data_IF_950543725698
#
_entry.id   IF_950543725698
#
_cell.length_a   1.000
_cell.length_b   1.000
_cell.length_c   1.000
_cell.angle_alpha   90.00
_cell.angle_beta   90.00
_cell.angle_gamma   90.00
#
_symmetry.space_group_name_H-M   'P 1'
#
loop_
_entity.id
_entity.type
_entity.pdbx_description
1 polymer ?
#
# COMPACT_ATOMS: atom_id res chain seq x y z
N UNK A 1 -2.96 21.30 40.49
CA UNK A 1 -3.27 19.71 39.19
C UNK A 1 -2.95 20.66 37.83
N UNK A 2 -1.99 19.91 36.67
CA UNK A 2 -2.30 20.28 35.74
C UNK A 2 -3.39 20.28 34.78
N UNK A 3 -3.77 20.87 34.21
CA UNK A 3 -5.33 21.15 33.46
C UNK A 3 -4.97 19.85 32.18
N UNK A 4 -5.60 18.75 32.24
CA UNK A 4 -5.80 18.04 30.83
C UNK A 4 -6.39 18.77 29.77
N UNK A 5 -5.71 19.18 29.13
CA UNK A 5 -6.09 20.17 27.71
C UNK A 5 -6.38 18.61 26.61
N UNK A 6 -7.66 18.78 26.22
CA UNK A 6 -7.52 17.92 24.85
C UNK A 6 -6.51 17.91 24.21
N UNK A 7 -5.81 19.18 23.85
CA UNK A 7 -4.75 18.97 23.25
C UNK A 7 -3.68 17.89 24.04
N UNK A 8 -3.28 18.23 24.84
CA UNK A 8 -2.42 17.15 25.66
C UNK A 8 -3.20 15.85 25.52
N UNK A 9 -3.95 15.44 25.55
CA UNK A 9 -4.57 14.01 25.08
C UNK A 9 -4.35 13.66 23.94
N UNK A 10 -4.66 14.31 22.65
CA UNK A 10 -4.24 14.19 21.41
C UNK A 10 -3.06 13.67 20.86
N UNK A 11 -1.81 14.32 21.93
CA UNK A 11 -0.56 14.18 21.14
C UNK A 11 0.14 13.18 22.05
N UNK A 12 -0.82 12.55 23.61
CA UNK A 12 -0.26 11.57 24.28
C UNK A 12 0.33 10.08 24.03
N UNK A 13 1.09 9.51 23.97
CA UNK A 13 1.45 8.47 23.22
C UNK A 13 0.63 7.41 23.46
N UNK A 14 -0.49 7.14 24.57
CA UNK A 14 -1.36 6.24 24.09
C UNK A 14 -2.38 6.67 23.20
N UNK A 15 -2.26 7.93 22.69
CA UNK A 15 -3.43 8.38 21.72
C UNK A 15 -3.11 7.53 20.13
N UNK A 16 -1.60 7.98 20.12
CA UNK A 16 -0.85 7.31 18.99
C UNK A 16 -0.42 5.70 18.47
N UNK A 17 -0.45 5.28 19.70
CA UNK A 17 -0.68 4.03 19.62
C UNK A 17 -2.14 3.19 19.23
N UNK A 18 -3.07 3.73 20.28
CA UNK A 18 -4.79 3.41 20.09
C UNK A 18 -4.95 3.99 18.10
N UNK A 19 -4.54 4.86 18.07
CA UNK A 19 -4.85 5.58 16.60
C UNK A 19 -4.39 4.37 15.57
N UNK A 20 -3.03 4.25 15.68
CA UNK A 20 -2.51 2.74 14.85
C UNK A 20 -2.94 1.86 15.43
N UNK A 21 -3.11 1.11 16.17
CA UNK A 21 -3.88 -0.30 16.57
C UNK A 21 -5.46 0.08 15.50
N UNK A 22 -5.86 1.20 15.56
CA UNK A 22 -7.44 1.15 15.12
C UNK A 22 -7.41 1.24 13.55
N UNK A 23 -6.16 1.76 12.99
CA UNK A 23 -5.88 2.38 11.68
C UNK A 23 -5.43 0.58 11.09
N UNK A 24 -4.67 0.58 11.88
CA UNK A 24 -4.31 -1.34 11.14
C UNK A 24 -5.36 -2.04 11.37
N UNK A 25 -6.39 -2.34 12.41
CA UNK A 25 -7.33 -2.86 12.48
C UNK A 25 -8.34 -2.54 11.39
N UNK A 26 -8.89 -1.72 11.17
CA UNK A 26 -9.98 -0.74 9.62
C UNK A 26 -9.01 -1.28 8.78
N UNK A 27 -7.82 -0.97 8.58
CA UNK A 27 -7.25 -1.55 7.17
C UNK A 27 -7.34 -2.65 7.25
N UNK A 28 -7.21 -3.81 7.83
CA UNK A 28 -6.98 -5.50 7.84
C UNK A 28 -8.59 -5.64 7.27
N UNK A 29 -9.77 -5.27 8.19
CA UNK A 29 -11.11 -5.40 8.02
C UNK A 29 -11.01 -5.01 6.71
N UNK A 30 -11.25 -4.04 5.94
CA UNK A 30 -11.03 -3.46 4.94
C UNK A 30 -10.61 -4.33 3.55
N UNK A 31 -9.35 -4.80 3.77
CA UNK A 31 -8.64 -5.69 2.72
C UNK A 31 -8.82 -7.34 3.27
N UNK A 32 -9.90 -7.52 4.21
CA UNK A 32 -10.18 -9.08 4.32
C UNK A 32 -11.83 -8.98 3.42
N UNK A 33 -12.56 -7.59 3.90
CA UNK A 33 -13.63 -7.60 3.02
C UNK A 33 -13.03 -7.69 1.58
N UNK A 34 -11.92 -7.00 0.63
CA UNK A 34 -12.04 -7.18 -0.44
C UNK A 34 -11.37 -7.99 -0.92
N UNK A 35 -11.06 -9.13 -0.03
CA UNK A 35 -10.93 -10.77 -0.67
C UNK A 35 -11.71 -11.72 -1.22
N UNK A 36 -10.91 -11.86 -2.54
CA UNK A 36 -11.82 -12.03 -3.97
C UNK A 36 -12.37 -14.00 -2.93
N UNK A 37 -13.81 -14.70 -3.21
CA UNK A 37 -13.92 -15.97 -2.72
C UNK A 37 -13.20 -16.82 -3.02
N UNK A 38 -11.89 -17.06 -4.06
CA UNK A 38 -11.14 -18.27 -4.64
C UNK A 38 -10.57 -18.63 -3.67
N UNK A 39 -9.37 -17.09 -2.76
CA UNK A 39 -8.15 -16.74 -2.75
C UNK A 39 -8.15 -17.52 -0.69
N UNK A 40 -9.00 -16.77 -0.25
CA UNK A 40 -8.68 -16.53 1.25
C UNK A 40 -7.60 -15.59 1.24
N UNK A 41 -6.89 -14.82 0.59
CA UNK A 41 -5.64 -13.55 1.02
C UNK A 41 -6.18 -12.60 0.17
N UNK A 42 -5.59 -11.16 0.92
CA UNK A 42 -6.40 -9.97 0.72
C UNK A 42 -5.58 -9.97 -0.53
N UNK A 43 -6.77 -9.25 -1.85
CA UNK A 43 -6.24 -8.43 -3.13
C UNK A 43 -5.19 -7.08 -3.34
N UNK A 44 -5.37 -6.88 -1.69
CA UNK A 44 -4.32 -5.64 -1.69
C UNK A 44 -4.21 -5.70 -0.31
N UNK A 45 -2.71 -5.60 0.35
CA UNK A 45 -2.66 -5.41 2.12
C UNK A 45 -1.67 -3.54 2.13
N UNK A 46 -2.69 -2.81 2.46
CA UNK A 46 -1.98 -1.92 3.02
C UNK A 46 -1.67 -1.63 4.20
N UNK A 47 -2.29 -2.34 5.56
CA UNK A 47 -1.91 -1.97 6.54
C UNK A 47 -0.31 -2.26 6.98
N UNK A 48 0.35 -2.88 6.44
CA UNK A 48 2.01 -2.48 6.55
C UNK A 48 2.79 -1.58 6.44
N UNK A 49 2.11 -0.94 5.57
CA UNK A 49 2.27 0.49 5.30
C UNK A 49 2.58 1.56 6.63
N UNK A 50 1.23 1.50 6.65
CA UNK A 50 0.95 2.31 8.10
C UNK A 50 2.12 2.52 9.04
N UNK A 51 2.41 1.45 9.24
CA UNK A 51 3.20 0.70 10.58
C UNK A 51 4.54 1.03 10.15
N UNK A 52 4.92 0.33 8.91
CA UNK A 52 6.55 1.25 8.39
C UNK A 52 6.38 1.94 8.49
N UNK A 53 5.11 3.38 8.13
CA UNK A 53 5.74 4.35 8.25
C UNK A 53 5.83 5.22 9.89
N UNK A 54 5.13 4.74 10.25
CA UNK A 54 5.07 4.93 11.80
C UNK A 54 6.57 4.65 12.19
N UNK A 55 7.45 3.73 12.01
CA UNK A 55 8.62 2.68 12.28
C UNK A 55 9.67 4.05 12.08
N UNK A 56 9.80 4.18 10.86
CA UNK A 56 10.33 5.18 10.13
C UNK A 56 10.24 6.68 10.98
N UNK A 57 8.99 7.38 11.08
CA UNK A 57 9.32 8.56 11.72
C UNK A 57 9.27 8.57 13.73
N UNK A 58 9.86 7.49 14.34
CA UNK A 58 9.66 7.51 15.23
C UNK A 58 11.17 6.21 15.70
N UNK A 59 11.40 7.16 17.03
CA UNK A 59 13.52 6.15 17.04
C UNK A 59 12.70 4.70 17.48
N UNK A 60 13.84 4.15 17.45
CA UNK A 60 13.67 2.74 17.30
C UNK A 60 13.40 2.12 18.85
N UNK A 61 13.35 2.65 19.88
CA UNK A 61 13.06 2.42 21.29
C UNK A 61 11.80 2.31 21.47
N UNK A 62 11.14 3.00 20.50
CA UNK A 62 9.55 3.14 20.48
C UNK A 62 8.76 2.49 19.88
N UNK A 63 9.49 1.09 18.61
CA UNK A 63 9.18 -0.02 18.33
C UNK A 63 8.09 -0.83 18.56
N UNK A 64 8.88 -1.22 19.84
CA UNK A 64 7.92 -2.53 20.79
C UNK A 64 6.18 -2.08 20.89
N UNK A 65 6.16 -1.05 21.30
CA UNK A 65 5.08 -0.47 21.30
C UNK A 65 3.89 -0.67 20.39
N UNK A 66 4.42 0.25 18.98
CA UNK A 66 3.82 -0.11 18.14
C UNK A 66 3.94 -1.13 17.56
N UNK A 67 5.06 -2.08 17.22
CA UNK A 67 4.51 -2.95 16.81
C UNK A 67 3.47 -4.43 17.74
N UNK A 68 3.30 -4.04 18.88
CA UNK A 68 2.00 -4.56 19.74
C UNK A 68 0.62 -4.03 19.33
N UNK A 69 0.76 -2.37 19.15
CA UNK A 69 -0.25 -2.25 18.63
C UNK A 69 -1.08 -2.90 16.89
N UNK A 70 0.03 -2.94 16.47
CA UNK A 70 -0.06 -3.14 14.89
C UNK A 70 -0.48 -5.46 15.35
N UNK A 71 0.20 -6.03 16.16
CA UNK A 71 -0.25 -7.40 16.98
C UNK A 71 -1.86 -7.37 16.81
N UNK A 72 -1.86 -6.18 17.96
CA UNK A 72 -3.36 -6.57 18.56
C UNK A 72 -4.85 -5.85 17.40
N UNK A 73 -4.53 -4.71 16.65
CA UNK A 73 -5.22 -4.40 15.63
C UNK A 73 -5.36 -5.68 14.14
N UNK A 74 -4.10 -6.37 14.20
CA UNK A 74 -4.73 -7.87 13.45
C UNK A 74 -5.21 -8.57 13.97
N UNK A 75 -4.81 -9.03 15.06
CA UNK A 75 -5.66 -10.41 15.82
C UNK A 75 -7.45 -9.52 15.77
N UNK A 76 -7.61 -8.17 16.02
CA UNK A 76 -8.47 -7.89 16.40
C UNK A 76 -8.96 -8.07 15.12
N UNK A 77 -8.79 -7.92 13.81
CA UNK A 77 -9.41 -7.73 12.54
C UNK A 77 -9.52 -9.23 12.03
N UNK A 78 -9.19 -9.87 12.46
CA UNK A 78 -8.87 -11.46 11.56
C UNK A 78 -9.39 -12.50 12.15
N UNK A 79 -9.72 -12.73 13.84
CA UNK A 79 -10.12 -13.64 14.68
C UNK A 79 -11.68 -13.68 14.63
N UNK A 80 -12.64 -12.68 14.38
CA UNK A 80 -13.87 -13.16 13.94
C UNK A 80 -14.05 -13.69 12.85
N UNK A 81 -13.28 -13.86 12.02
CA UNK A 81 -13.59 -14.89 10.92
C UNK A 81 -13.09 -16.34 10.79
N UNK A 82 -12.57 -16.79 11.88
CA UNK A 82 -12.14 -17.80 12.13
C UNK A 82 -11.84 -19.24 10.95
N UNK A 83 -11.10 -18.65 9.83
CA UNK A 83 -11.06 -19.74 8.76
C UNK A 83 -10.01 -20.67 8.67
N UNK A 84 -9.24 -20.27 9.42
CA UNK A 84 -7.98 -21.36 9.68
C UNK A 84 -7.11 -21.53 11.10
N UNK A 85 -6.45 -22.33 11.17
CA UNK A 85 -5.86 -22.98 12.90
C UNK A 85 -5.40 -21.68 12.81
N UNK A 86 -5.00 -21.34 14.31
CA UNK A 86 -4.81 -19.80 15.23
C UNK A 86 -3.19 -19.90 14.86
N UNK A 87 -2.95 -20.65 15.25
CA UNK A 87 -0.92 -20.73 14.17
C UNK A 87 -0.90 -20.34 13.53
N UNK A 88 -1.53 -20.47 12.04
CA UNK A 88 -1.35 -20.05 10.77
C UNK A 88 -1.47 -18.02 10.88
N UNK A 89 -2.10 -18.00 11.74
CA UNK A 89 -2.52 -16.35 12.27
C UNK A 89 -1.15 -15.50 12.79
N UNK A 90 -1.07 -16.75 13.83
CA UNK A 90 0.42 -15.91 14.54
C UNK A 90 1.24 -16.03 13.64
N UNK A 91 1.86 -17.06 12.94
CA UNK A 91 2.73 -17.06 11.75
C UNK A 91 2.69 -15.60 10.99
N UNK A 92 1.44 -15.28 10.36
CA UNK A 92 0.58 -14.40 9.71
C UNK A 92 1.45 -13.02 10.11
N UNK A 93 0.91 -12.63 11.61
CA UNK A 93 1.05 -11.47 12.19
C UNK A 93 3.03 -10.95 11.98
N UNK A 94 3.59 -12.25 13.05
CA UNK A 94 4.88 -12.52 12.46
C UNK A 94 5.33 -11.86 11.38
N UNK A 95 5.43 -12.52 10.55
CA UNK A 95 5.87 -12.46 9.20
C UNK A 95 5.13 -11.07 8.58
N UNK A 96 4.10 -10.37 8.94
CA UNK A 96 4.12 -8.72 9.10
C UNK A 96 4.78 -7.92 9.81
N UNK A 97 5.37 -8.46 11.14
CA UNK A 97 6.22 -8.09 11.63
C UNK A 97 7.26 -7.52 11.31
N UNK A 98 8.22 -8.74 10.72
CA UNK A 98 9.05 -9.06 10.12
C UNK A 98 9.65 -8.00 8.62
N UNK A 99 8.85 -8.01 8.25
CA UNK A 99 8.14 -7.01 6.81
C UNK A 99 8.81 -5.80 7.48
N UNK A 100 7.38 -5.44 7.91
CA UNK A 100 7.86 -3.40 8.46
C UNK A 100 9.38 -3.19 9.61
N UNK A 101 9.56 -4.39 10.07
CA UNK A 101 10.70 -3.84 10.59
C UNK A 101 11.81 -4.35 9.56
N UNK A 102 12.02 -5.16 8.91
CA UNK A 102 12.88 -5.18 7.54
C UNK A 102 12.87 -3.94 6.84
N UNK A 103 12.37 -3.46 6.22
CA UNK A 103 11.47 -1.95 5.60
C UNK A 103 12.09 -0.81 6.51
N UNK A 104 11.74 -1.02 7.98
CA UNK A 104 11.78 0.52 8.48
C UNK A 104 13.59 0.71 8.86
N UNK A 105 13.88 -0.47 9.26
CA UNK A 105 15.79 -0.52 9.70
C UNK A 105 16.20 -0.72 8.44
N UNK A 106 16.50 -0.99 7.14
CA UNK A 106 16.85 -0.78 6.19
C UNK A 106 16.49 0.71 5.23
N UNK A 107 15.64 1.51 5.56
CA UNK A 107 15.40 2.69 5.04
C UNK A 107 15.78 3.65 6.58
N UNK A 108 15.88 3.82 7.44
CA UNK A 108 16.38 4.32 8.09
C UNK A 108 17.68 4.60 8.19
N UNK A 109 18.89 3.16 8.15
CA UNK A 109 20.01 3.16 8.26
C UNK A 109 20.85 3.59 6.48
N UNK A 110 20.41 3.53 5.83
CA UNK A 110 20.84 4.31 4.48
C UNK A 110 20.05 5.10 4.36
N UNK A 111 18.91 5.98 4.84
CA UNK A 111 18.54 7.26 4.34
C UNK A 111 19.49 8.19 5.06
N UNK A 112 19.71 8.13 5.93
CA UNK A 112 21.37 8.87 6.62
C UNK A 112 19.95 9.50 7.91
N UNK A 113 19.32 7.88 8.66
CA UNK A 113 18.46 9.01 10.19
C UNK A 113 17.04 9.04 10.15
N UNK A 114 16.77 10.65 10.47
CA UNK A 114 15.61 11.02 10.82
C UNK A 114 15.08 11.24 9.47
N UNK A 115 13.99 10.75 9.10
CA UNK A 115 13.46 10.77 7.89
C UNK A 115 12.15 11.63 8.00
N UNK A 116 12.96 12.66 7.07
CA UNK A 116 11.72 13.92 7.27
C UNK A 116 11.15 13.98 5.22
N UNK A 117 10.04 15.24 5.32
CA UNK A 117 9.68 15.22 4.17
C UNK A 117 10.81 15.64 2.63
N UNK A 118 12.02 16.55 3.35
CA UNK A 118 13.13 16.63 2.31
C UNK A 118 14.14 15.98 1.77
N UNK A 119 13.87 14.58 2.54
CA UNK A 119 14.80 13.24 2.64
C UNK A 119 13.86 12.75 1.53
N UNK A 120 12.61 12.45 1.07
CA UNK A 120 12.18 11.79 0.08
C UNK A 120 12.41 11.83 -1.19
N UNK A 121 13.39 12.21 -1.55
CA UNK A 121 14.18 11.86 -2.88
C UNK A 121 14.99 10.80 -2.73
N UNK A 122 15.58 10.71 -2.11
CA UNK A 122 16.77 9.73 -1.02
C UNK A 122 16.05 8.68 -0.72
N UNK A 123 14.65 9.00 0.30
CA UNK A 123 14.07 7.21 1.13
C UNK A 123 13.49 6.85 0.37
N UNK A 124 12.27 7.42 -0.92
CA UNK A 124 11.38 6.32 -2.04
C UNK A 124 12.51 5.03 -2.24
N UNK A 125 13.57 5.53 -3.47
CA UNK A 125 14.57 4.41 -4.04
C UNK A 125 15.04 3.56 -2.48
N UNK A 126 15.81 3.72 -1.71
CA UNK A 126 15.63 3.07 -0.64
C UNK A 126 14.75 1.81 -0.05
N UNK A 127 13.78 2.67 -0.22
CA UNK A 127 12.19 1.83 0.61
C UNK A 127 11.92 0.85 -0.53
N UNK A 128 11.95 1.07 -1.67
CA UNK A 128 11.58 0.19 -2.93
C UNK A 128 12.48 -0.75 -3.05
N UNK A 129 13.86 -0.99 -3.13
CA UNK A 129 14.81 -1.69 -2.87
C UNK A 129 14.72 -2.75 -1.39
N UNK A 130 14.03 -2.07 -0.33
CA UNK A 130 13.91 -2.91 0.98
C UNK A 130 12.73 -3.46 1.16
N UNK A 131 11.73 -3.17 0.16
CA UNK A 131 10.41 -3.81 0.22
C UNK A 131 10.71 -5.52 -0.67
N UNK A 132 11.50 -5.70 -1.62
CA UNK A 132 11.60 -6.56 -2.02
C UNK A 132 11.80 -7.38 -1.35
N UNK A 133 13.04 -7.72 -0.45
CA UNK A 133 13.94 -8.86 0.17
C UNK A 133 12.59 -9.08 1.88
N UNK A 134 11.68 -7.81 2.06
CA UNK A 134 11.40 -8.25 3.07
C UNK A 134 9.94 -8.94 3.21
N UNK A 135 9.42 -8.84 1.98
CA UNK A 135 8.47 -9.24 1.52
C UNK A 135 8.26 -10.94 0.84
N UNK A 136 10.21 -10.96 0.20
CA UNK A 136 10.35 -12.41 -0.51
C UNK A 136 10.37 -13.23 1.18
N UNK A 137 10.76 -12.59 2.39
CA UNK A 137 11.14 -13.45 3.60
C UNK A 137 9.41 -13.55 3.99
N UNK A 138 8.66 -12.82 4.23
CA UNK A 138 7.27 -12.37 4.79
C UNK A 138 6.46 -13.28 3.80
N UNK A 139 6.65 -13.51 2.56
CA UNK A 139 5.81 -14.31 2.04
C UNK A 139 6.18 -15.82 2.14
N UNK A 140 7.41 -16.21 2.03
CA UNK A 140 8.31 -17.66 2.37
C UNK A 140 7.44 -18.17 3.92
N UNK A 141 7.39 -17.05 4.93
CA UNK A 141 6.95 -17.68 6.25
C UNK A 141 5.69 -18.02 6.06
N UNK A 142 5.13 -17.20 5.28
CA UNK A 142 3.35 -17.16 5.27
C UNK A 142 2.98 -18.37 4.43
N UNK A 143 3.81 -18.42 3.18
CA UNK A 143 3.22 -19.58 2.52
C UNK A 143 3.62 -20.81 2.62
N UNK A 144 4.72 -21.37 3.72
CA UNK A 144 5.26 -22.36 4.23
C UNK A 144 4.31 -22.68 5.30
N UNK A 145 4.00 -21.75 6.36
CA UNK A 145 3.11 -22.27 7.55
C UNK A 145 1.85 -22.47 6.69
N UNK A 146 1.10 -22.00 5.67
CA UNK A 146 -0.17 -22.04 4.72
C UNK A 146 -0.26 -23.66 4.45
N UNK A 147 1.06 -24.18 3.70
CA UNK A 147 1.30 -24.78 2.98
C UNK A 147 1.20 -26.30 4.03
N UNK A 148 1.80 -25.95 5.25
CA UNK A 148 1.75 -27.03 6.37
C UNK A 148 0.68 -27.35 7.31
N UNK A 149 -0.38 -26.26 7.24
CA UNK A 149 -1.80 -26.51 8.48
C UNK A 149 -2.44 -26.57 7.37
N UNK A 150 -2.79 -26.35 6.24
CA UNK A 150 -3.89 -26.35 5.63
C UNK A 150 -4.18 -27.57 4.22
N UNK A 151 -4.71 -28.23 4.14
CA UNK A 151 -4.88 -29.31 3.60
C UNK A 151 -5.06 -29.09 2.17
N UNK A 152 -4.26 -29.27 1.09
CA UNK A 152 -4.59 -29.16 0.15
C UNK A 152 -3.77 -27.43 -0.81
N UNK A 153 -3.43 -27.01 0.15
CA UNK A 153 -3.11 -25.46 -0.03
C UNK A 153 -1.65 -25.48 -0.85
N UNK A 154 -1.84 -25.11 -2.04
CA UNK A 154 -0.38 -24.98 -2.92
C UNK A 154 0.42 -23.09 -2.50
N UNK A 155 1.88 -24.14 -2.07
CA UNK A 155 2.82 -23.02 -2.00
C UNK A 155 2.85 -22.07 -2.80
N UNK A 156 3.11 -22.42 -3.82
CA UNK A 156 3.42 -21.49 -4.88
C UNK A 156 2.15 -20.21 -4.80
N UNK A 157 1.11 -20.46 -4.78
CA UNK A 157 -0.40 -19.68 -4.87
C UNK A 157 -0.17 -18.57 -3.88
N UNK A 158 0.13 -19.45 -2.32
CA UNK A 158 -0.01 -18.77 -1.31
C UNK A 158 1.36 -17.63 -1.33
N UNK A 159 2.45 -18.05 -1.81
CA UNK A 159 3.84 -16.97 -1.72
C UNK A 159 3.58 -16.33 -2.99
N UNK A 160 2.89 -16.11 -4.12
CA UNK A 160 2.93 -15.10 -5.35
C UNK A 160 1.96 -14.33 -4.65
N UNK A 161 0.65 -14.80 -3.84
CA UNK A 161 -0.40 -14.30 -3.46
C UNK A 161 0.14 -13.05 -2.63
N UNK A 162 0.79 -13.62 -1.84
CA UNK A 162 1.35 -13.08 -0.07
C UNK A 162 2.20 -12.24 -1.31
N UNK A 163 3.55 -12.47 -1.68
CA UNK A 163 4.46 -11.33 -2.58
C UNK A 163 3.83 -10.65 -3.17
N UNK A 164 2.74 -10.27 -3.99
CA UNK A 164 2.55 -9.32 -4.98
C UNK A 164 1.58 -8.72 -3.83
N UNK A 165 0.21 -9.17 -2.98
CA UNK A 165 -0.53 -8.15 -2.31
C UNK A 165 0.14 -7.33 -1.29
N UNK A 166 1.24 -7.92 -0.84
CA UNK A 166 2.01 -6.67 -0.02
C UNK A 166 2.88 -5.83 -0.62
N UNK A 167 3.58 -5.79 -1.39
CA UNK A 167 4.14 -5.08 -2.36
C UNK A 167 3.64 -4.33 -3.15
N UNK A 168 2.67 -4.53 -3.48
CA UNK A 168 1.48 -3.81 -4.36
C UNK A 168 0.87 -2.76 -3.18
N UNK A 169 0.53 -3.17 -2.28
CA UNK A 169 -0.01 -2.43 -0.93
C UNK A 169 0.87 -1.73 -0.48
N UNK A 170 2.18 -1.90 0.01
CA UNK A 170 3.15 -1.10 0.18
C UNK A 170 3.52 -0.35 -0.96
N UNK A 171 3.74 -0.49 -2.13
CA UNK A 171 4.49 0.21 -2.77
C UNK A 171 3.45 1.53 -3.15
N UNK A 172 2.15 1.52 -2.98
CA UNK A 172 1.11 2.28 -3.36
C UNK A 172 0.80 2.96 -2.31
N UNK A 173 1.14 3.00 -1.08
CA UNK A 173 0.17 4.07 0.80
C UNK A 173 1.50 4.27 1.40
N UNK A 174 2.73 3.34 1.28
CA UNK A 174 3.75 3.85 2.17
C UNK A 174 3.89 5.40 1.43
N UNK A 175 4.42 5.52 0.00
CA UNK A 175 5.01 6.79 -0.55
C UNK A 175 4.02 7.95 -0.26
N UNK A 176 2.45 7.86 -0.05
CA UNK A 176 1.55 8.72 0.14
C UNK A 176 1.84 9.10 1.77
N UNK A 177 2.17 7.71 2.54
CA UNK A 177 2.38 8.53 3.93
C UNK A 177 3.43 9.41 3.89
N UNK A 178 4.61 8.92 3.88
CA UNK A 178 6.13 9.27 3.93
C UNK A 178 5.89 10.91 3.05
N UNK A 179 4.86 11.23 1.85
CA UNK A 179 5.12 12.52 1.13
C UNK A 179 3.96 13.69 1.60
N UNK A 180 3.23 12.42 2.73
CA UNK A 180 1.90 13.75 2.78
C UNK A 180 2.18 13.87 4.93
N UNK A 181 2.45 12.77 5.77
CA UNK A 181 2.58 12.72 7.03
C UNK A 181 4.40 13.00 7.38
N UNK A 182 4.74 12.87 6.81
CA UNK A 182 6.39 12.94 7.35
C UNK A 182 6.59 14.12 8.05
N UNK A 183 7.42 14.19 9.09
CA UNK A 183 7.71 15.30 9.59
C UNK A 183 8.46 16.73 8.79
N UNK A 184 8.07 17.96 9.38
CA UNK A 184 8.52 18.89 7.67
C UNK A 184 7.59 18.93 6.47
N UNK A 185 6.85 17.75 6.58
CA UNK A 185 5.77 17.93 5.37
C UNK A 185 4.70 19.78 5.54
N UNK A 186 4.82 20.38 4.10
CA UNK A 186 4.17 21.70 4.11
C UNK A 186 2.40 20.94 4.51
N UNK A 187 1.86 22.49 5.28
CA UNK A 187 0.41 21.96 5.27
C UNK A 187 -0.38 22.31 3.69
N UNK A 188 -1.37 21.53 4.02
CA UNK A 188 -2.23 20.90 2.48
C UNK A 188 -2.47 22.40 1.90
N UNK A 189 -2.29 23.72 2.70
CA UNK A 189 -3.18 24.81 2.16
C UNK A 189 -1.71 25.81 1.27
N UNK A 190 -0.24 25.32 1.46
CA UNK A 190 0.93 25.77 0.99
C UNK A 190 1.22 25.74 -0.35
N UNK A 191 -0.22 25.14 -0.98
CA UNK A 191 0.27 24.57 -2.41
C UNK A 191 0.43 26.12 -3.34
N UNK A 192 1.57 25.61 -3.63
CA UNK A 192 2.02 27.09 -4.53
C UNK A 192 0.72 26.80 -5.76
N UNK A 193 0.19 28.56 -5.96
CA UNK A 193 -0.56 28.28 -7.25
C UNK A 193 -0.24 28.11 -8.81
N UNK A 194 1.14 28.18 -9.20
CA UNK A 194 1.82 27.89 -9.83
C UNK A 194 1.34 26.66 -10.42
N UNK A 195 1.19 25.56 -10.35
CA UNK A 195 0.73 24.33 -10.23
C UNK A 195 -0.11 23.77 -10.06
N UNK A 196 -1.48 24.80 -10.29
CA UNK A 196 -2.73 24.47 -9.85
C UNK A 196 -3.56 23.85 -11.77
N UNK A 197 -3.13 24.90 -12.39
CA UNK A 197 -3.52 24.53 -14.10
C UNK A 197 -2.92 22.93 -14.13
N UNK A 198 -1.79 22.80 -14.12
CA UNK A 198 -1.55 21.50 -14.20
C UNK A 198 -2.20 20.19 -13.95
N UNK A 199 -2.49 20.02 -12.36
CA UNK A 199 -3.30 19.46 -11.59
C UNK A 199 -4.82 19.13 -11.78
N UNK A 200 -5.23 20.48 -11.99
CA UNK A 200 -6.64 20.22 -12.36
C UNK A 200 -6.80 19.67 -13.97
N UNK A 201 -5.74 19.87 -14.46
CA UNK A 201 -5.99 19.25 -16.08
C UNK A 201 -5.43 17.68 -16.22
N UNK A 202 -4.25 17.64 -15.32
CA UNK A 202 -4.07 15.84 -15.04
C UNK A 202 -5.68 15.48 -14.30
N UNK A 203 -6.12 15.94 -13.46
CA UNK A 203 -7.29 15.59 -12.90
C UNK A 203 -8.67 15.36 -13.72
N UNK A 204 -8.58 16.24 -14.76
CA UNK A 204 -9.46 16.07 -15.91
C UNK A 204 -9.12 14.80 -16.73
N UNK A 205 -8.37 14.90 -17.32
CA UNK A 205 -7.51 13.47 -17.95
C UNK A 205 -8.12 12.64 -17.16
N UNK A 206 -7.44 12.21 -15.92
CA UNK A 206 -8.13 11.09 -15.30
C UNK A 206 -9.39 10.69 -15.21
N UNK A 207 -10.14 11.77 -14.80
CA UNK A 207 -11.54 11.69 -14.73
C UNK A 207 -12.20 10.78 -16.18
N UNK A 208 -11.64 12.03 -17.49
CA UNK A 208 -12.22 11.15 -18.62
C UNK A 208 -11.29 10.06 -19.04
N UNK A 209 -10.27 9.16 -18.65
CA UNK A 209 -9.56 8.16 -18.71
C UNK A 209 -10.69 7.07 -18.00
N UNK A 210 -10.97 7.48 -16.73
CA UNK A 210 -11.94 6.70 -15.75
C UNK A 210 -13.30 6.24 -16.41
N UNK A 211 -13.98 7.34 -16.71
CA UNK A 211 -15.45 7.73 -17.40
C UNK A 211 -15.42 6.94 -18.80
N UNK A 212 -14.70 7.18 -19.82
CA UNK A 212 -14.77 6.80 -20.90
C UNK A 212 -14.33 5.65 -21.77
N UNK A 213 -13.12 4.79 -20.59
CA UNK A 213 -13.28 3.60 -20.80
C UNK A 213 -14.00 2.45 -20.81
N UNK A 214 -15.32 2.21 -19.58
CA UNK A 214 -16.12 1.54 -19.36
C UNK A 214 -17.29 1.77 -20.17
N UNK A 215 -17.29 2.74 -20.47
CA UNK A 215 -18.30 3.20 -21.81
C UNK A 215 -18.49 3.40 -22.92
N UNK A 216 -16.85 3.65 -23.61
CA UNK A 216 -16.90 3.86 -24.80
C UNK A 216 -16.15 2.43 -25.69
N UNK A 217 -15.53 1.89 -24.66
CA UNK A 217 -14.69 0.72 -25.48
C UNK A 217 -16.00 -0.87 -24.53
N UNK A 218 -16.80 -0.92 -25.68
CA UNK A 218 -17.54 -2.31 -25.52
C UNK A 218 -16.97 -3.46 -25.49
N UNK A 219 -15.38 -3.87 -25.26
CA UNK A 219 -15.07 -4.99 -25.11
C UNK A 219 -14.04 -4.92 -23.98
N UNK A 220 -14.45 -5.57 -23.47
CA UNK A 220 -13.16 -5.78 -22.09
C UNK A 220 -11.50 -6.13 -22.07
N UNK A 221 -11.41 -7.16 -23.13
CA UNK A 221 -10.16 -7.19 -23.72
C UNK A 221 -9.46 -6.18 -24.50
N UNK A 222 -9.89 -4.79 -25.49
CA UNK A 222 -9.52 -3.65 -25.66
C UNK A 222 -9.05 -3.05 -24.36
N UNK A 223 -10.25 -2.99 -23.44
CA UNK A 223 -10.06 -1.74 -22.26
C UNK A 223 -8.41 -2.10 -21.71
N UNK A 224 -8.34 -3.97 -20.84
CA UNK A 224 -7.25 -4.46 -20.75
C UNK A 224 -5.78 -3.78 -21.81
N UNK A 225 -5.83 -3.68 -22.57
CA UNK A 225 -5.04 -3.53 -24.07
C UNK A 225 -5.08 -1.75 -23.93
N UNK A 226 -5.98 -1.28 -23.76
CA UNK A 226 -5.33 0.05 -23.89
C UNK A 226 -5.32 1.41 -22.83
N UNK A 227 -6.06 0.53 -21.62
CA UNK A 227 -5.76 1.47 -20.12
C UNK A 227 -4.27 1.59 -20.20
N UNK A 228 -3.34 0.52 -19.86
CA UNK A 228 -1.86 1.44 -19.48
C UNK A 228 -1.46 2.38 -20.76
N UNK A 229 -1.58 2.70 -21.88
CA UNK A 229 -0.94 3.59 -22.74
C UNK A 229 -1.84 4.91 -22.30
N UNK A 230 -2.86 4.51 -22.15
CA UNK A 230 -3.64 6.09 -21.75
C UNK A 230 -2.83 6.57 -20.57
N UNK A 231 -2.91 6.12 -19.47
CA UNK A 231 -2.72 6.09 -17.99
C UNK A 231 -1.01 6.35 -17.54
N UNK A 232 -0.33 5.76 -18.16
CA UNK A 232 1.50 5.96 -18.13
C UNK A 232 1.86 6.82 -18.57
N UNK A 233 1.13 7.52 -19.46
CA UNK A 233 1.96 9.03 -20.33
C UNK A 233 1.23 10.36 -19.19
N UNK A 234 0.20 10.04 -18.36
CA UNK A 234 0.09 11.12 -17.69
C UNK A 234 -0.05 11.01 -16.56
N UNK A 235 0.53 9.92 -16.14
CA UNK A 235 1.18 9.36 -14.77
C UNK A 235 3.28 10.20 -14.86
N UNK A 236 3.40 9.93 -16.22
CA UNK A 236 4.84 9.93 -16.48
C UNK A 236 4.91 11.72 -16.65
N UNK A 237 3.88 12.35 -16.96
CA UNK A 237 3.81 13.91 -17.12
C UNK A 237 3.81 14.59 -15.19
N UNK A 238 2.73 13.31 -15.02
CA UNK A 238 2.82 13.91 -13.09
C UNK A 238 4.19 14.05 -12.35
N UNK A 239 4.42 13.22 -12.26
CA UNK A 239 5.69 12.90 -11.94
C UNK A 239 6.85 13.77 -12.45
N UNK A 240 6.74 14.37 -13.53
CA UNK A 240 7.76 15.61 -14.59
C UNK A 240 7.58 16.46 -13.74
N UNK A 241 6.48 17.21 -13.51
CA UNK A 241 5.55 18.25 -13.31
C UNK A 241 5.18 18.61 -12.18
N UNK A 242 4.59 18.02 -11.23
CA UNK A 242 3.95 17.94 -10.04
C UNK A 242 4.30 17.50 -8.97
N UNK A 243 5.76 17.49 -8.75
CA UNK A 243 6.50 16.69 -7.83
C UNK A 243 5.87 15.67 -6.79
N UNK A 244 6.87 14.80 -6.20
CA UNK A 244 6.97 14.02 -5.23
C UNK A 244 5.06 13.78 -4.74
N UNK A 245 4.33 14.47 -4.29
CA UNK A 245 3.26 14.73 -2.86
C UNK A 245 2.22 14.56 -4.07
N UNK A 246 2.24 15.10 -5.36
CA UNK A 246 1.01 15.31 -6.02
C UNK A 246 1.25 13.98 -6.64
N UNK A 247 2.15 12.87 -7.53
CA UNK A 247 2.85 11.80 -7.84
C UNK A 247 1.89 10.54 -6.91
N UNK A 248 2.63 11.10 -5.87
CA UNK A 248 2.19 10.01 -4.78
C UNK A 248 0.42 9.98 -4.91
N UNK A 249 -0.02 10.71 -4.50
CA UNK A 249 -1.47 10.21 -4.24
C UNK A 249 -2.31 10.02 -5.40
N UNK A 250 -1.68 10.87 -6.45
CA UNK A 250 -2.50 10.45 -7.98
C UNK A 250 -2.28 9.07 -8.51
N UNK A 251 -1.15 8.50 -8.37
CA UNK A 251 -0.22 7.02 -8.29
C UNK A 251 -1.43 6.22 -7.32
N UNK A 252 -1.87 6.78 -6.12
CA UNK A 252 -2.71 5.93 -5.25
C UNK A 252 -4.16 6.06 -5.97
N UNK A 253 -4.64 6.61 -6.06
CA UNK A 253 -5.99 6.98 -6.65
C UNK A 253 -6.51 6.07 -7.82
N UNK A 254 -5.32 6.33 -8.88
CA UNK A 254 -5.23 5.56 -9.87
C UNK A 254 -5.23 4.13 -10.09
N UNK A 255 -4.32 3.63 -9.30
CA UNK A 255 -4.49 2.24 -8.41
C UNK A 255 -5.84 1.98 -7.93
N UNK A 256 -6.28 2.55 -7.00
CA UNK A 256 -7.30 2.09 -6.23
C UNK A 256 -8.44 2.03 -6.98
N UNK A 257 -8.43 2.89 -8.36
CA UNK A 257 -9.75 3.02 -9.01
C UNK A 257 -9.95 1.53 -10.25
N UNK A 258 -8.59 1.45 -10.49
CA UNK A 258 -8.29 0.57 -11.32
C UNK A 258 -8.35 -1.18 -10.61
N UNK A 259 -7.68 -1.19 -9.52
CA UNK A 259 -8.76 -2.10 -8.34
C UNK A 259 -9.70 -2.68 -8.20
N UNK A 260 -11.00 -1.24 -7.99
CA UNK A 260 -12.12 -1.10 -7.81
C UNK A 260 -12.93 -1.64 -9.29
N UNK A 261 -12.36 -1.34 -10.19
CA UNK A 261 -13.07 -1.46 -12.01
C UNK A 261 -12.71 -2.76 -12.03
N UNK A 262 -11.60 -3.27 -11.36
CA UNK A 262 -11.65 -4.79 -11.54
C UNK A 262 -12.29 -6.03 -10.85
N UNK A 263 -12.53 -5.48 -9.60
CA UNK A 263 -13.25 -6.13 -9.11
C UNK A 263 -14.89 -6.15 -8.89
N UNK A 264 -15.16 -4.90 -10.22
CA UNK A 264 -16.58 -5.27 -10.70
C UNK A 264 -16.31 -5.88 -12.11
N UNK A 265 -15.54 -6.50 -12.36
CA UNK A 265 -15.58 -7.18 -13.55
C UNK A 265 -15.72 -6.25 -14.93
N UNK A 266 -14.90 -5.01 -14.85
CA UNK A 266 -14.65 -3.35 -15.58
C UNK A 266 -13.75 -3.10 -16.14
N UNK A 267 -12.72 -3.50 -14.87
CA UNK A 267 -11.38 -3.06 -14.75
C UNK A 267 -10.87 -3.58 -15.79
N UNK A 268 -9.28 -2.53 -15.83
CA UNK A 268 -8.05 -3.29 -17.02
C UNK A 268 -7.50 -4.74 -16.71
N UNK A 269 -7.90 -5.13 -15.90
CA UNK A 269 -7.24 -6.56 -14.74
C UNK A 269 -8.20 -7.81 -15.01
N UNK A 270 -9.23 -7.40 -15.80
CA UNK A 270 -10.28 -8.23 -15.75
C UNK A 270 -10.45 -9.23 -17.62
N UNK A 271 -9.12 -9.76 -17.40
CA UNK A 271 -8.57 -10.51 -18.62
C UNK A 271 -9.74 -11.82 -19.03
N UNK A 272 -10.66 -11.63 -19.72
CA UNK A 272 -11.42 -12.61 -20.85
C UNK A 272 -10.06 -13.98 -20.68
N UNK A 273 -10.03 -15.06 -20.04
CA UNK A 273 -9.43 -16.20 -20.45
C UNK A 273 -8.54 -16.84 -19.52
N UNK A 274 -7.88 -15.66 -18.80
CA UNK A 274 -7.42 -15.72 -17.22
C UNK A 274 -8.58 -16.48 -16.03
N UNK A 275 -7.21 -17.13 -15.11
CA UNK A 275 -8.27 -17.40 -13.94
C UNK A 275 -8.25 -16.12 -12.93
N UNK A 276 -9.20 -16.72 -12.15
CA UNK A 276 -9.24 -15.73 -11.27
C UNK A 276 -7.73 -14.92 -10.37
N UNK A 277 -7.02 -15.95 -10.15
CA UNK A 277 -5.65 -15.83 -9.69
C UNK A 277 -4.53 -15.31 -10.42
N UNK A 278 -4.92 -15.61 -12.03
CA UNK A 278 -4.45 -14.91 -12.60
C UNK A 278 -4.62 -13.47 -12.79
N UNK A 279 -5.76 -12.91 -12.65
CA UNK A 279 -6.34 -11.87 -12.80
C UNK A 279 -6.05 -10.92 -12.09
N UNK A 280 -5.99 -11.17 -10.51
CA UNK A 280 -5.55 -10.79 -9.33
C UNK A 280 -4.32 -10.80 -9.33
N UNK A 281 -3.45 -11.81 -9.92
CA UNK A 281 -1.49 -11.57 -10.15
C UNK A 281 -1.61 -10.59 -11.03
N UNK A 282 -1.96 -10.17 -12.18
CA UNK A 282 -1.60 -9.54 -13.45
C UNK A 282 -2.03 -8.13 -12.93
N UNK A 283 -3.21 -7.65 -12.10
CA UNK A 283 -3.69 -6.52 -11.55
C UNK A 283 -2.51 -6.19 -10.44
N UNK A 284 -2.05 -6.81 -9.51
CA UNK A 284 -1.30 -6.81 -8.81
C UNK A 284 0.23 -6.16 -9.38
N UNK A 285 0.51 -6.87 -9.99
CA UNK A 285 2.00 -6.33 -11.32
C UNK A 285 1.95 -5.14 -11.87
N UNK A 286 0.70 -4.54 -12.53
CA UNK A 286 0.26 -3.54 -13.05
C UNK A 286 0.46 -2.64 -12.03
N UNK A 287 -0.04 -2.51 -10.52
CA UNK A 287 -0.14 -1.64 -9.57
C UNK A 287 1.49 -1.39 -9.24
N UNK A 288 1.92 -2.35 -8.98
CA UNK A 288 3.29 -2.37 -8.72
C UNK A 288 4.44 -1.87 -9.74
N UNK A 289 4.42 -2.09 -11.27
CA UNK A 289 4.58 -1.67 -12.36
C UNK A 289 4.38 -0.03 -12.63
N UNK A 290 3.23 0.10 -12.47
CA UNK A 290 2.91 1.85 -12.27
C UNK A 290 3.24 2.67 -11.74
N UNK A 291 3.47 1.90 -10.20
CA UNK A 291 3.75 2.80 -8.53
C UNK A 291 5.65 3.10 -9.04
N UNK A 292 6.22 1.91 -9.03
CA UNK A 292 7.82 2.14 -9.23
C UNK A 292 8.22 3.05 -10.12
N UNK A 293 7.79 2.99 -11.44
CA UNK A 293 7.70 3.57 -12.30
C UNK A 293 7.49 5.42 -12.49
N UNK A 294 6.21 5.41 -11.51
CA UNK A 294 5.93 6.98 -11.57
C UNK A 294 6.50 7.38 -10.48
N UNK A 295 6.28 6.85 -9.28
CA UNK A 295 7.45 7.04 -8.36
C UNK A 295 8.88 7.43 -8.27
N UNK A 296 9.68 6.59 -9.15
CA UNK A 296 11.11 7.23 -9.34
C UNK A 296 11.40 7.52 -9.86
N UNK A 297 10.21 7.88 -10.81
CA UNK A 297 10.50 8.99 -12.10
C UNK A 297 10.37 10.70 -11.38
N UNK A 298 9.36 10.25 -10.25
CA UNK A 298 9.06 12.35 -9.67
C UNK A 298 10.18 12.44 -8.78
N UNK A 299 11.79 11.65 -8.15
CA UNK A 299 12.57 11.64 -7.50
C UNK A 299 13.85 11.78 -8.50
N UNK A 300 13.89 11.87 -9.72
CA UNK A 300 15.07 12.05 -10.75
C UNK A 300 15.33 13.56 -10.85
#
# INVERSE_FOLDING_TARGET
MPAFTLSSLLESRATRVIGLALAYWLTVVLAIELVTPVEKIALFWPPNAIVAAVLMFTPRRDWPMYLAAMAVGYFAGRLPGGQLPVVVYVVFCIANIVEVLMVAEVVKRFAGGAIVHDALPRVLPVMMLALIPATLVSATMAASIVTAKVAGASFWMAWIGWLTGDLSGMLLVLPVLLAWVAPGAPPIIAYSRNHMIERTVIGVLLAAVGLAIPTALGDQQQISLVFPYLVFPILIWTAMRTGIRSTTLITLVVGLYAVFLTFLGQGPYAFKGLSAFGQVVVMKGGLITITVTTIFLSVL
#
